data_IF_094489417552
#
_entry.id   IF_094489417552
#
_cell.length_a   1.000
_cell.length_b   1.000
_cell.length_c   1.000
_cell.angle_alpha   90.00
_cell.angle_beta   90.00
_cell.angle_gamma   90.00
#
_symmetry.space_group_name_H-M   'P 1'
#
loop_
_entity.id
_entity.type
_entity.pdbx_description
1 polymer ?
#
# COMPACT_ATOMS: atom_id res chain seq x y z
N UNK A 1 -29.68 -85.10 -0.04
CA UNK A 1 -28.64 -84.67 -0.39
C UNK A 1 -29.01 -83.11 -1.95
N UNK A 2 -28.18 -82.23 -0.62
CA UNK A 2 -28.53 -80.43 -1.36
C UNK A 2 -26.70 -80.37 -2.43
N UNK A 3 -27.63 -80.17 -3.46
CA UNK A 3 -26.66 -79.73 -5.03
C UNK A 3 -26.03 -78.38 -4.08
N UNK A 4 -25.39 -78.28 -3.79
CA UNK A 4 -24.41 -76.64 -4.06
C UNK A 4 -24.19 -76.15 -4.72
N UNK A 5 -24.64 -75.33 -5.86
CA UNK A 5 -24.84 -75.05 -7.40
C UNK A 5 -23.79 -73.78 -7.06
N UNK A 6 -22.56 -74.41 -7.37
CA UNK A 6 -21.36 -73.23 -7.50
C UNK A 6 -22.10 -71.86 -8.50
N UNK A 7 -22.43 -70.54 -7.92
CA UNK A 7 -22.51 -69.56 -8.37
C UNK A 7 -21.53 -68.94 -9.00
N UNK A 8 -20.80 -68.92 -10.10
CA UNK A 8 -19.80 -68.86 -11.33
C UNK A 8 -20.08 -67.13 -11.40
N UNK A 9 -19.88 -66.61 -10.80
CA UNK A 9 -19.57 -65.06 -10.84
C UNK A 9 -19.09 -65.14 -12.85
N UNK A 10 -20.41 -64.18 -13.53
CA UNK A 10 -19.90 -64.24 -14.27
C UNK A 10 -18.85 -62.80 -14.66
N UNK A 11 -17.44 -63.27 -15.28
CA UNK A 11 -16.38 -62.38 -15.78
C UNK A 11 -17.02 -61.31 -16.63
N UNK A 12 -17.73 -61.17 -17.21
CA UNK A 12 -18.49 -60.09 -17.71
C UNK A 12 -19.14 -59.32 -17.33
N UNK A 13 -19.59 -59.74 -15.61
CA UNK A 13 -20.68 -58.19 -14.92
C UNK A 13 -19.49 -57.40 -14.19
N UNK A 14 -18.00 -57.96 -14.17
CA UNK A 14 -16.63 -57.56 -13.76
C UNK A 14 -16.43 -56.63 -14.50
N UNK A 15 -16.09 -57.12 -15.70
CA UNK A 15 -15.64 -55.75 -16.96
C UNK A 15 -16.34 -55.09 -17.15
N UNK A 16 -17.95 -55.08 -17.03
CA UNK A 16 -18.73 -54.26 -17.44
C UNK A 16 -18.26 -53.44 -16.25
N UNK A 17 -18.59 -53.58 -14.89
CA UNK A 17 -18.66 -52.69 -13.63
C UNK A 17 -17.43 -51.85 -13.88
N UNK A 18 -16.24 -52.33 -14.53
CA UNK A 18 -14.95 -51.77 -13.94
C UNK A 18 -15.19 -50.64 -15.25
N UNK A 19 -15.70 -50.72 -16.62
CA UNK A 19 -16.26 -49.75 -17.61
C UNK A 19 -16.59 -48.68 -17.12
N UNK A 20 -17.91 -48.85 -16.44
CA UNK A 20 -18.47 -47.81 -15.66
C UNK A 20 -17.59 -46.97 -14.96
N UNK A 21 -16.96 -47.38 -14.19
CA UNK A 21 -16.14 -46.61 -13.14
C UNK A 21 -15.10 -45.77 -13.71
N UNK A 22 -14.55 -46.24 -14.60
CA UNK A 22 -13.40 -45.39 -15.23
C UNK A 22 -14.45 -44.45 -16.24
N UNK A 23 -15.19 -44.66 -16.84
CA UNK A 23 -16.07 -43.64 -17.52
C UNK A 23 -16.57 -42.83 -16.41
N UNK A 24 -16.87 -43.24 -15.11
CA UNK A 24 -17.56 -42.28 -14.29
C UNK A 24 -16.11 -40.96 -13.41
N UNK A 25 -14.76 -41.94 -13.45
CA UNK A 25 -13.36 -41.22 -13.00
C UNK A 25 -13.34 -40.39 -13.98
N UNK A 26 -13.33 -40.51 -15.38
CA UNK A 26 -12.99 -39.19 -16.54
C UNK A 26 -14.00 -38.58 -16.58
N UNK A 27 -15.37 -39.02 -16.42
CA UNK A 27 -16.37 -37.60 -16.15
C UNK A 27 -16.10 -36.96 -14.91
N UNK A 28 -15.41 -37.63 -13.62
CA UNK A 28 -15.53 -36.84 -12.57
C UNK A 28 -14.09 -36.17 -12.38
N UNK A 29 -13.18 -36.23 -13.42
CA UNK A 29 -11.78 -35.49 -13.45
C UNK A 29 -12.74 -34.24 -14.40
N UNK A 30 -13.16 -34.45 -15.39
CA UNK A 30 -13.25 -33.67 -16.07
C UNK A 30 -14.66 -32.49 -15.78
N UNK A 31 -15.50 -32.91 -14.73
CA UNK A 31 -16.38 -32.38 -13.70
C UNK A 31 -15.40 -31.30 -12.79
N UNK A 32 -14.47 -32.08 -11.93
CA UNK A 32 -13.49 -31.60 -11.10
C UNK A 32 -12.39 -30.14 -11.37
N UNK A 33 -11.84 -30.65 -12.82
CA UNK A 33 -10.71 -29.57 -13.70
C UNK A 33 -10.87 -28.23 -13.68
N UNK A 34 -12.13 -27.87 -14.20
CA UNK A 34 -12.29 -26.86 -13.93
C UNK A 34 -12.44 -25.69 -12.73
N UNK A 35 -13.09 -26.28 -11.69
CA UNK A 35 -13.38 -25.65 -10.66
C UNK A 35 -11.88 -25.55 -9.62
N UNK A 36 -10.60 -26.43 -10.16
CA UNK A 36 -9.39 -26.74 -9.85
C UNK A 36 -8.47 -25.44 -10.55
N UNK A 37 -8.75 -25.01 -11.76
CA UNK A 37 -8.20 -23.87 -12.77
C UNK A 37 -8.86 -22.32 -11.95
N UNK A 38 -10.41 -22.45 -11.72
CA UNK A 38 -10.69 -21.24 -10.97
C UNK A 38 -9.88 -20.70 -9.57
N UNK A 39 -9.72 -21.87 -8.87
CA UNK A 39 -9.14 -21.25 -7.71
C UNK A 39 -7.46 -20.75 -7.73
N UNK A 40 -7.04 -21.83 -9.09
CA UNK A 40 -5.50 -21.50 -8.96
C UNK A 40 -5.35 -20.33 -9.52
N UNK A 41 -6.29 -19.78 -10.65
CA UNK A 41 -6.51 -17.96 -11.28
C UNK A 41 -6.79 -17.36 -10.03
N UNK A 42 -7.74 -17.35 -9.02
CA UNK A 42 -7.48 -16.34 -8.38
C UNK A 42 -6.34 -16.15 -7.44
N UNK A 43 -5.81 -17.39 -6.91
CA UNK A 43 -4.26 -17.07 -6.21
C UNK A 43 -3.62 -16.47 -7.21
N UNK A 44 -3.54 -16.71 -8.45
CA UNK A 44 -2.53 -15.81 -9.26
C UNK A 44 -2.73 -14.31 -9.17
N UNK A 45 -4.07 -14.19 -9.14
CA UNK A 45 -4.54 -12.93 -9.24
C UNK A 45 -3.99 -11.98 -8.10
N UNK A 46 -4.28 -13.07 -6.94
CA UNK A 46 -4.03 -12.24 -5.80
C UNK A 46 -2.19 -11.90 -5.55
N UNK A 47 -1.96 -13.09 -5.84
CA UNK A 47 -0.19 -13.14 -5.83
C UNK A 47 0.20 -12.13 -6.85
N UNK A 48 -0.52 -11.81 -8.17
CA UNK A 48 0.06 -10.52 -8.95
C UNK A 48 -0.56 -9.18 -8.19
N UNK A 49 -1.14 -9.21 -7.82
CA UNK A 49 -1.71 -7.89 -6.97
C UNK A 49 -0.46 -7.57 -6.13
N UNK A 50 -0.38 -8.62 -5.16
CA UNK A 50 0.67 -7.73 -3.81
C UNK A 50 2.17 -8.01 -4.36
N UNK A 51 2.33 -8.60 -5.82
CA UNK A 51 3.68 -8.39 -6.63
C UNK A 51 3.86 -7.04 -7.49
N UNK A 52 2.25 -6.53 -7.85
CA UNK A 52 2.31 -5.70 -8.66
C UNK A 52 2.22 -4.11 -7.96
N UNK A 53 1.72 -4.22 -6.59
CA UNK A 53 1.79 -3.14 -5.55
C UNK A 53 1.96 -2.93 -4.35
N UNK A 54 2.75 -4.26 -3.45
CA UNK A 54 3.27 -4.62 -2.20
C UNK A 54 4.94 -4.51 -2.39
N UNK A 55 5.45 -5.39 -3.24
CA UNK A 55 6.54 -6.02 -3.23
C UNK A 55 8.07 -5.02 -3.48
N UNK A 56 7.67 -3.85 -3.44
CA UNK A 56 8.52 -2.54 -4.29
C UNK A 56 9.19 -2.07 -2.79
N UNK A 57 10.30 -2.33 -2.73
CA UNK A 57 11.04 -1.91 -1.34
C UNK A 57 12.67 -1.32 -1.70
N UNK A 58 12.61 -1.02 -3.43
CA UNK A 58 14.18 -0.08 -3.63
C UNK A 58 14.15 0.70 -4.43
N UNK A 59 12.96 1.44 -5.04
CA UNK A 59 13.31 2.50 -5.96
C UNK A 59 13.07 3.75 -6.17
N UNK A 60 11.74 4.33 -4.87
CA UNK A 60 11.35 5.47 -4.89
C UNK A 60 10.16 5.79 -3.78
N UNK A 61 10.19 4.77 -2.13
CA UNK A 61 9.49 4.99 -1.51
C UNK A 61 9.32 6.76 -1.28
N UNK A 62 8.06 6.44 -1.55
CA UNK A 62 7.70 7.86 -0.54
C UNK A 62 7.06 7.67 0.95
N UNK A 63 8.26 7.77 1.83
CA UNK A 63 7.41 7.39 3.37
C UNK A 63 6.12 8.51 3.56
N UNK A 64 5.21 8.43 3.54
CA UNK A 64 4.01 8.78 4.19
C UNK A 64 3.84 8.37 5.60
N UNK A 65 3.48 9.20 6.39
CA UNK A 65 3.67 8.63 8.10
C UNK A 65 2.25 9.67 8.62
N UNK A 66 0.91 9.22 8.00
CA UNK A 66 0.38 10.05 8.78
C UNK A 66 0.27 9.58 10.01
N UNK A 67 -0.12 11.45 11.05
CA UNK A 67 -0.48 11.09 12.77
C UNK A 67 -1.71 11.91 12.78
N UNK A 68 -2.12 11.13 13.75
CA UNK A 68 -3.27 11.77 14.33
C UNK A 68 -2.70 11.97 15.65
N UNK A 69 -3.42 13.65 15.66
CA UNK A 69 -2.71 13.81 17.24
C UNK A 69 -4.19 14.31 17.95
N UNK A 70 -4.20 12.99 18.74
CA UNK A 70 -5.64 14.08 19.30
C UNK A 70 -5.34 14.77 20.71
N UNK A 71 -6.39 15.44 20.84
CA UNK A 71 -6.07 16.18 21.98
C UNK A 71 -6.74 15.85 23.01
N UNK A 72 -5.86 15.36 24.37
CA UNK A 72 -6.49 14.27 25.48
C UNK A 72 -6.64 15.73 26.81
N UNK A 73 -6.75 16.93 27.01
CA UNK A 73 -6.59 17.76 27.66
C UNK A 73 -7.75 19.27 26.84
N UNK A 74 -8.48 19.64 28.15
CA UNK A 74 -8.56 20.92 27.85
C UNK A 74 -7.03 22.13 27.44
N UNK A 75 -7.34 22.31 25.86
CA UNK A 75 -6.32 23.44 25.33
C UNK A 75 -6.68 24.87 26.07
N UNK A 76 -5.80 25.11 27.47
CA UNK A 76 -6.20 26.16 27.92
C UNK A 76 -5.16 27.39 27.32
N UNK A 77 -4.01 26.83 26.68
CA UNK A 77 -3.30 28.00 25.82
C UNK A 77 -2.94 27.74 24.44
N UNK A 78 -3.18 28.83 23.70
CA UNK A 78 -2.56 29.14 22.05
C UNK A 78 -1.28 28.13 21.98
N UNK A 79 -0.65 27.04 22.51
CA UNK A 79 0.48 26.46 21.94
C UNK A 79 0.92 26.17 20.56
N UNK A 80 1.64 26.95 19.60
CA UNK A 80 1.55 26.62 18.40
C UNK A 80 3.11 25.18 17.69
N UNK A 81 3.33 24.69 19.29
CA UNK A 81 4.24 24.14 19.21
C UNK A 81 4.44 22.33 19.61
N UNK A 82 4.59 21.77 18.77
CA UNK A 82 4.42 20.28 18.92
C UNK A 82 6.36 20.02 18.85
N UNK A 83 6.78 18.61 19.29
CA UNK A 83 8.02 18.21 19.63
C UNK A 83 7.97 17.43 18.53
N UNK A 84 8.69 17.43 17.89
CA UNK A 84 9.30 16.52 16.64
C UNK A 84 9.60 15.22 17.05
N UNK A 85 10.27 14.34 18.13
CA UNK A 85 10.08 13.59 18.69
C UNK A 85 9.05 12.41 18.46
N UNK A 86 7.83 13.34 19.27
CA UNK A 86 6.70 13.06 19.13
C UNK A 86 6.07 12.52 17.62
N UNK A 87 6.59 13.10 16.56
CA UNK A 87 6.26 13.04 15.20
C UNK A 87 7.16 11.51 14.86
N UNK A 88 8.04 11.66 14.78
CA UNK A 88 9.24 10.45 14.18
C UNK A 88 9.85 9.49 15.38
N UNK A 89 8.81 9.73 16.51
CA UNK A 89 9.70 8.61 16.96
C UNK A 89 11.33 9.12 17.83
N UNK A 90 11.06 8.47 19.37
CA UNK A 90 12.70 8.82 20.13
C UNK A 90 13.57 8.09 19.51
N UNK A 91 13.41 6.99 18.41
CA UNK A 91 14.41 6.14 18.53
C UNK A 91 15.30 6.51 17.50
N UNK A 92 17.17 6.96 17.39
CA UNK A 92 17.40 7.43 16.09
C UNK A 92 17.59 5.89 15.20
N UNK A 93 17.65 6.76 14.01
CA UNK A 93 17.24 5.47 12.88
C UNK A 93 15.68 5.36 12.55
N UNK A 94 14.72 6.09 13.16
CA UNK A 94 13.70 5.74 12.40
C UNK A 94 13.12 6.52 11.01
N UNK A 95 13.75 7.35 10.43
CA UNK A 95 13.81 7.74 9.53
C UNK A 95 15.03 7.04 8.42
N UNK A 96 14.97 6.40 7.25
CA UNK A 96 15.71 6.01 6.73
C UNK A 96 16.68 6.85 5.95
N UNK A 97 17.95 6.10 6.05
CA UNK A 97 19.06 6.67 5.23
C UNK A 97 18.57 7.62 3.88
N UNK A 98 17.84 6.71 2.76
CA UNK A 98 16.95 7.60 1.72
C UNK A 98 16.33 8.55 1.41
N UNK A 99 16.07 8.76 2.45
CA UNK A 99 15.20 10.34 3.10
C UNK A 99 15.77 11.58 3.12
N UNK A 100 17.06 11.15 3.33
CA UNK A 100 18.29 12.46 4.08
C UNK A 100 18.67 13.07 2.42
N UNK A 101 19.03 14.02 2.22
CA UNK A 101 19.30 14.56 1.30
C UNK A 101 20.59 15.45 2.07
N UNK A 102 21.38 15.19 0.46
CA UNK A 102 22.41 16.11 1.31
C UNK A 102 23.25 16.95 -0.07
N UNK A 103 23.80 18.00 0.78
CA UNK A 103 24.04 19.49 -0.01
C UNK A 103 24.84 20.13 0.87
N UNK A 104 25.72 20.00 0.15
CA UNK A 104 27.15 21.17 0.67
C UNK A 104 27.34 20.63 1.96
N UNK A 105 27.55 19.19 2.00
CA UNK A 105 28.22 18.48 3.33
C UNK A 105 27.11 18.28 4.51
N UNK A 106 25.92 18.96 4.38
CA UNK A 106 24.58 18.79 5.87
C UNK A 106 23.84 17.54 5.01
N UNK A 107 23.39 17.28 6.14
CA UNK A 107 22.41 16.02 5.58
C UNK A 107 20.88 16.85 6.39
N UNK A 108 19.98 17.20 5.48
CA UNK A 108 18.62 17.20 5.70
C UNK A 108 17.43 16.37 5.21
N UNK A 109 16.40 16.33 5.58
CA UNK A 109 15.14 15.17 5.07
C UNK A 109 14.01 16.68 5.10
N UNK A 110 13.04 16.63 4.50
CA UNK A 110 11.91 17.79 4.18
C UNK A 110 10.69 16.49 4.24
N UNK A 111 9.86 17.64 5.37
CA UNK A 111 8.14 17.14 5.80
C UNK A 111 7.50 18.37 5.32
N UNK A 112 6.40 17.01 4.71
CA UNK A 112 5.15 17.92 4.17
C UNK A 112 4.22 17.73 5.42
N UNK A 113 3.44 18.74 5.91
CA UNK A 113 2.40 18.86 6.83
C UNK A 113 1.17 19.26 6.04
N UNK A 114 0.10 18.66 6.43
CA UNK A 114 -1.09 18.84 5.60
C UNK A 114 -1.85 18.58 6.83
N UNK A 115 -3.05 19.50 6.94
CA UNK A 115 -3.79 19.84 7.88
C UNK A 115 -5.32 19.09 7.87
N UNK A 116 -6.25 19.48 8.06
CA UNK A 116 -7.82 18.91 7.88
C UNK A 116 -8.70 19.67 7.22
N UNK A 117 -7.69 21.02 6.73
CA UNK A 117 -8.28 21.69 5.59
C UNK A 117 -7.75 22.21 4.37
N UNK A 118 -6.52 20.83 3.91
CA UNK A 118 -5.91 21.06 2.74
C UNK A 118 -4.53 21.99 2.53
N UNK A 119 -4.65 22.63 4.26
CA UNK A 119 -3.47 24.00 4.04
C UNK A 119 -2.12 22.82 4.38
N UNK A 120 -1.32 23.18 3.40
CA UNK A 120 0.15 22.83 3.22
C UNK A 120 1.59 23.26 4.10
N UNK A 121 2.05 23.06 4.67
CA UNK A 121 3.05 23.44 5.26
C UNK A 121 4.56 22.45 5.07
N UNK A 122 5.45 22.83 4.49
CA UNK A 122 6.72 21.72 4.10
C UNK A 122 7.16 23.38 5.38
N UNK A 123 8.34 22.30 5.75
CA UNK A 123 9.81 22.07 6.40
C UNK A 123 10.68 21.30 6.21
N UNK A 124 12.26 22.08 5.84
CA UNK A 124 13.06 21.70 5.72
C UNK A 124 14.23 21.41 7.36
N UNK A 125 14.58 20.11 7.39
CA UNK A 125 15.08 19.92 8.69
C UNK A 125 16.76 19.94 8.41
N UNK A 126 17.92 20.51 8.59
CA UNK A 126 18.75 20.09 8.84
C UNK A 126 19.25 19.47 9.95
N UNK A 127 19.86 18.21 10.02
CA UNK A 127 20.33 17.55 10.90
C UNK A 127 19.35 16.93 11.83
N UNK A 128 19.83 15.79 12.69
CA UNK A 128 19.07 15.53 13.61
C UNK A 128 18.44 16.51 14.57
N UNK A 129 17.33 16.84 14.59
CA UNK A 129 16.74 17.93 15.50
C UNK A 129 17.30 17.23 16.89
N UNK A 130 17.57 18.18 17.92
CA UNK A 130 18.17 18.14 19.27
C UNK A 130 16.97 17.74 20.15
N UNK A 131 17.05 16.66 20.94
CA UNK A 131 15.90 16.25 21.99
C UNK A 131 15.14 17.32 22.11
N UNK A 132 14.05 17.69 21.84
CA UNK A 132 12.87 18.17 22.93
C UNK A 132 12.96 19.80 21.78
N UNK A 133 13.43 19.26 20.18
CA UNK A 133 12.94 20.31 19.59
C UNK A 133 11.80 20.77 19.44
N UNK A 134 10.95 21.67 18.79
CA UNK A 134 9.68 21.99 19.21
C UNK A 134 9.50 22.80 17.43
N UNK A 135 8.48 21.87 16.65
CA UNK A 135 8.33 22.29 15.19
C UNK A 135 6.77 23.39 15.65
N UNK A 136 6.89 24.57 15.27
CA UNK A 136 5.93 25.58 15.26
C UNK A 136 4.90 24.87 14.06
N UNK A 137 3.40 24.54 14.22
CA UNK A 137 2.66 24.64 13.28
C UNK A 137 2.12 25.88 12.62
N UNK A 138 2.56 27.08 13.69
CA UNK A 138 1.79 28.34 12.99
C UNK A 138 0.36 28.90 14.07
N UNK A 139 -0.15 29.92 13.91
CA UNK A 139 -1.28 30.22 14.47
C UNK A 139 -2.79 29.28 13.74
N UNK A 140 -2.89 28.42 14.45
CA UNK A 140 -4.35 27.92 14.41
C UNK A 140 -5.21 28.26 15.15
N UNK A 141 -6.43 28.37 14.40
CA UNK A 141 -7.73 28.58 15.01
C UNK A 141 -7.89 27.63 16.42
N UNK A 142 -7.88 28.08 17.67
CA UNK A 142 -8.33 27.04 19.03
C UNK A 142 -9.33 26.62 18.77
N UNK A 143 -10.22 27.14 18.07
CA UNK A 143 -12.30 26.59 18.35
C UNK A 143 -12.07 24.91 17.55
N UNK A 144 -10.69 24.92 16.85
CA UNK A 144 -11.11 23.28 15.99
C UNK A 144 -10.05 22.28 17.36
N UNK A 145 -9.26 23.15 18.31
CA UNK A 145 -8.36 21.99 18.70
C UNK A 145 -9.38 21.42 19.93
N UNK A 146 -10.79 21.81 20.39
CA UNK A 146 -11.63 21.87 21.70
C UNK A 146 -12.51 20.21 20.97
N UNK A 147 -13.03 19.92 19.86
CA UNK A 147 -13.71 19.21 19.38
C UNK A 147 -13.22 17.91 18.79
N UNK A 148 -12.66 17.77 18.14
CA UNK A 148 -12.21 16.79 17.13
C UNK A 148 -10.69 16.26 17.60
N UNK A 149 -10.12 16.25 18.29
CA UNK A 149 -8.66 16.22 17.94
C UNK A 149 -8.23 16.37 16.55
N UNK A 150 -6.80 16.72 16.07
CA UNK A 150 -5.98 17.27 15.00
C UNK A 150 -5.88 16.17 14.31
N UNK A 151 -6.37 16.16 12.70
CA UNK A 151 -5.36 14.93 11.77
C UNK A 151 -4.41 15.83 11.06
N UNK A 152 -2.84 15.33 11.02
CA UNK A 152 -1.97 16.20 10.56
C UNK A 152 -1.17 14.84 9.75
N UNK A 153 -1.38 14.71 8.74
CA UNK A 153 -0.72 13.74 7.39
C UNK A 153 0.85 14.32 7.91
N UNK A 154 1.76 13.87 8.03
CA UNK A 154 3.12 13.85 8.05
C UNK A 154 4.19 13.22 6.52
N UNK A 155 3.82 13.87 5.65
CA UNK A 155 4.88 13.18 4.72
C UNK A 155 6.51 13.69 4.55
N UNK A 156 7.17 12.23 4.71
CA UNK A 156 8.41 12.54 4.37
C UNK A 156 8.87 12.77 2.94
N UNK A 157 9.41 13.64 2.62
CA UNK A 157 9.75 13.61 1.09
C UNK A 157 11.15 13.48 0.60
N UNK A 158 11.07 11.95 -0.65
CA UNK A 158 12.28 11.87 -0.81
C UNK A 158 12.74 12.86 -1.43
N UNK A 159 12.30 13.64 -2.32
CA UNK A 159 12.82 15.17 -3.19
C UNK A 159 13.55 16.06 -2.69
N UNK A 160 15.18 15.69 -3.10
CA UNK A 160 15.90 16.62 -2.71
C UNK A 160 15.85 18.14 -3.59
N UNK A 161 15.03 18.64 -2.47
CA UNK A 161 15.49 20.52 -3.39
C UNK A 161 15.85 21.72 -2.36
N UNK A 162 16.84 22.48 -2.59
CA UNK A 162 17.10 23.30 -1.56
C UNK A 162 15.75 23.81 -0.74
N UNK A 163 15.98 24.68 0.57
CA UNK A 163 14.72 25.07 0.81
C UNK A 163 14.63 26.12 0.79
N UNK A 164 13.21 26.19 0.59
CA UNK A 164 12.20 27.60 0.51
C UNK A 164 12.32 28.48 1.60
N UNK A 165 12.33 27.42 2.82
CA UNK A 165 12.78 28.63 4.32
C UNK A 165 13.38 27.51 5.24
N UNK A 166 14.35 28.18 6.08
CA UNK A 166 14.56 27.05 6.81
C UNK A 166 13.78 27.37 8.29
N UNK A 167 13.06 26.60 9.14
CA UNK A 167 11.69 27.00 9.80
C UNK A 167 12.74 27.28 11.30
N UNK A 168 12.65 28.52 11.78
CA UNK A 168 13.55 28.49 13.20
C UNK A 168 12.17 28.03 14.40
N UNK A 169 12.98 27.11 15.09
CA UNK A 169 12.08 26.24 16.30
C UNK A 169 11.25 27.20 17.08
N UNK A 170 10.36 26.80 17.66
CA UNK A 170 9.60 27.66 18.80
C UNK A 170 10.20 27.29 19.85
N UNK A 171 10.34 28.60 20.61
CA UNK A 171 10.76 27.90 22.13
C UNK A 171 9.51 27.92 22.61
N UNK A 172 9.34 27.30 23.73
CA UNK A 172 7.88 26.77 24.05
C UNK A 172 7.86 27.60 25.20
N UNK A 173 6.69 28.89 24.88
CA UNK A 173 6.54 30.46 25.94
C UNK A 173 6.37 29.04 27.77
N UNK A 174 7.46 28.84 28.12
CA UNK A 174 7.39 28.71 29.46
C UNK A 174 7.48 29.85 30.70
N UNK A 175 6.20 29.84 31.41
CA UNK A 175 6.79 30.89 32.82
C UNK A 175 8.07 30.10 32.95
N UNK A 176 9.14 30.62 33.81
CA UNK A 176 10.46 30.39 34.21
C UNK A 176 10.78 29.67 34.72
N UNK A 177 9.74 28.52 35.14
CA UNK A 177 9.55 27.66 36.08
C UNK A 177 10.24 26.18 35.77
N UNK A 178 10.08 26.06 34.53
CA UNK A 178 10.88 24.80 33.67
C UNK A 178 10.12 23.66 34.01
N UNK A 179 8.52 23.39 33.93
CA UNK A 179 7.98 22.57 34.40
C UNK A 179 7.03 22.66 33.25
N UNK A 180 7.13 21.98 32.11
CA UNK A 180 6.57 21.86 31.05
C UNK A 180 5.82 20.76 30.84
N UNK A 181 4.38 20.89 30.92
CA UNK A 181 3.07 20.17 30.36
C UNK A 181 3.12 20.30 29.69
N UNK A 182 3.27 18.79 28.65
CA UNK A 182 2.93 18.67 27.33
C UNK A 182 1.44 18.34 27.31
N UNK A 183 0.93 19.01 26.34
CA UNK A 183 -1.20 19.28 27.00
C UNK A 183 -1.47 18.36 25.58
N UNK A 184 -0.78 17.90 25.66
CA UNK A 184 -1.22 16.69 24.33
C UNK A 184 -0.87 15.51 24.26
N UNK A 185 -1.40 14.19 23.81
CA UNK A 185 -0.95 13.07 23.67
C UNK A 185 -1.50 12.66 22.16
N UNK A 186 -0.35 11.92 21.83
CA UNK A 186 -0.13 11.91 20.71
C UNK A 186 -0.87 10.28 20.42
N UNK A 187 -1.80 10.29 19.92
CA UNK A 187 -2.63 8.40 19.42
C UNK A 187 -2.46 8.69 18.56
N UNK A 188 -1.03 7.90 18.29
CA UNK A 188 -0.49 7.39 17.08
C UNK A 188 -1.50 5.95 16.68
N UNK A 189 -2.07 6.50 15.55
CA UNK A 189 -3.38 5.28 14.64
C UNK A 189 -2.46 5.15 13.31
N UNK A 190 -1.99 4.39 12.62
CA UNK A 190 -1.79 4.13 11.15
C UNK A 190 -0.48 4.69 11.07
N UNK A 191 0.70 4.05 11.26
CA UNK A 191 1.60 4.47 10.36
C UNK A 191 1.88 2.55 8.96
N UNK A 192 0.63 3.71 7.98
CA UNK A 192 0.23 2.63 6.70
C UNK A 192 1.47 2.70 5.65
N UNK A 193 1.46 2.02 5.26
CA UNK A 193 2.73 1.39 4.32
C UNK A 193 2.80 1.24 2.84
N UNK A 194 0.87 1.35 2.68
CA UNK A 194 0.32 0.53 1.80
C UNK A 194 0.01 1.61 0.23
N UNK A 195 0.86 3.01 0.44
CA UNK A 195 -0.06 3.96 -0.45
C UNK A 195 1.06 3.92 -2.07
N UNK A 196 0.37 3.42 -2.92
CA UNK A 196 1.06 3.34 -4.62
C UNK A 196 1.52 4.90 -5.22
N UNK A 197 2.57 5.14 -4.99
CA UNK A 197 2.77 5.87 -5.88
C UNK A 197 2.56 6.09 -7.23
N UNK A 198 2.13 7.05 -7.72
CA UNK A 198 1.63 7.12 -9.00
C UNK A 198 2.53 6.71 -10.37
N UNK A 199 4.13 7.33 -10.09
CA UNK A 199 4.59 7.17 -11.00
C UNK A 199 5.07 5.63 -10.67
N UNK A 200 4.78 4.67 -10.02
CA UNK A 200 5.05 3.14 -9.79
C UNK A 200 4.29 2.39 -11.21
N UNK A 201 2.57 3.62 -11.23
CA UNK A 201 1.72 2.75 -12.33
C UNK A 201 2.20 2.73 -13.27
N UNK A 202 2.66 4.16 -13.57
CA UNK A 202 3.33 4.57 -14.69
C UNK A 202 4.89 3.22 -14.90
N UNK A 203 5.52 3.15 -14.15
CA UNK A 203 6.76 2.39 -14.58
C UNK A 203 6.42 0.57 -14.89
N UNK A 204 5.43 0.04 -14.34
CA UNK A 204 4.56 -1.07 -14.75
C UNK A 204 4.43 -1.09 -15.81
N UNK A 205 3.40 -0.18 -16.06
CA UNK A 205 2.99 -0.12 -17.59
C UNK A 205 4.15 -0.07 -18.51
N UNK A 206 5.41 1.08 -18.52
CA UNK A 206 6.35 0.74 -19.27
C UNK A 206 7.06 -0.71 -19.01
N UNK A 207 7.12 -1.43 -17.81
CA UNK A 207 7.93 -2.77 -17.90
C UNK A 207 6.72 -3.64 -19.02
N UNK A 208 5.97 -3.42 -18.80
CA UNK A 208 4.98 -4.73 -19.53
C UNK A 208 5.07 -4.13 -20.70
N UNK A 209 5.04 -2.99 -21.66
CA UNK A 209 5.32 -2.52 -23.11
C UNK A 209 6.60 -3.12 -23.16
N UNK A 210 7.75 -2.31 -22.54
CA UNK A 210 8.85 -3.01 -23.15
C UNK A 210 9.63 -4.39 -23.04
N UNK A 211 9.32 -4.95 -22.09
CA UNK A 211 9.77 -6.33 -20.95
C UNK A 211 9.08 -6.88 -20.77
N UNK A 212 7.69 -7.15 -21.32
CA UNK A 212 6.34 -8.14 -20.57
C UNK A 212 7.31 -9.73 -20.59
N UNK A 213 8.28 -10.17 -21.11
CA UNK A 213 8.74 -11.56 -20.57
C UNK A 213 9.19 -11.76 -19.34
N UNK A 214 9.90 -10.24 -18.61
CA UNK A 214 11.07 -10.49 -17.78
C UNK A 214 9.49 -9.56 -16.29
N UNK A 215 8.90 -8.85 -16.71
CA UNK A 215 8.19 -9.03 -15.61
C UNK A 215 7.00 -10.21 -15.69
N UNK A 216 7.11 -10.98 -16.56
CA UNK A 216 6.07 -12.39 -16.06
C UNK A 216 6.85 -12.76 -15.05
N UNK A 217 8.27 -13.04 -15.06
CA UNK A 217 9.14 -13.98 -14.44
C UNK A 217 9.02 -12.90 -12.63
N UNK A 218 9.51 -11.75 -13.11
CA UNK A 218 9.35 -11.44 -11.88
C UNK A 218 8.05 -11.52 -10.79
N UNK A 219 7.04 -11.15 -11.67
CA UNK A 219 5.26 -11.79 -11.09
C UNK A 219 5.04 -12.68 -10.87
N UNK A 220 5.84 -13.63 -11.20
CA UNK A 220 5.79 -15.46 -11.26
C UNK A 220 4.46 -15.81 -11.78
N UNK A 221 4.22 -15.16 -12.83
CA UNK A 221 3.30 -15.38 -13.89
C UNK A 221 3.86 -17.26 -14.40
N UNK A 222 2.81 -18.16 -14.38
CA UNK A 222 3.86 -19.28 -14.89
C UNK A 222 3.38 -19.70 -15.94
N UNK A 223 4.09 -20.07 -16.95
CA UNK A 223 4.43 -20.51 -17.88
C UNK A 223 2.89 -20.81 -19.11
N UNK A 224 2.53 -20.53 -20.03
CA UNK A 224 1.77 -20.42 -21.29
C UNK A 224 0.41 -19.77 -20.53
N UNK A 225 0.45 -18.90 -19.28
CA UNK A 225 -0.47 -18.11 -19.23
C UNK A 225 0.13 -16.53 -18.97
N UNK A 226 -0.94 -15.54 -19.43
CA UNK A 226 -0.60 -14.14 -19.58
C UNK A 226 -1.37 -13.45 -18.72
N UNK A 227 -1.26 -12.24 -18.65
CA UNK A 227 -1.80 -11.28 -17.84
C UNK A 227 -1.90 -10.03 -18.36
N UNK A 228 -3.13 -9.30 -18.11
CA UNK A 228 -3.42 -7.72 -17.97
C UNK A 228 -3.63 -6.84 -17.06
N UNK A 229 -3.34 -5.38 -16.65
CA UNK A 229 -4.41 -4.87 -15.55
C UNK A 229 -4.38 -3.65 -15.89
N UNK A 230 -5.37 -3.05 -15.24
CA UNK A 230 -5.63 -1.43 -15.94
C UNK A 230 -5.96 -0.85 -14.32
N UNK A 231 -5.84 0.39 -14.18
CA UNK A 231 -5.51 0.87 -12.78
C UNK A 231 -6.47 1.85 -13.19
N UNK A 232 -8.27 2.44 -12.71
CA UNK A 232 -9.09 3.80 -12.58
C UNK A 232 -8.46 4.35 -11.43
N UNK A 233 -8.82 5.37 -11.99
CA UNK A 233 -8.29 6.31 -10.89
C UNK A 233 -9.46 7.19 -10.20
N UNK A 234 -9.53 7.73 -9.50
CA UNK A 234 -10.67 8.47 -8.62
C UNK A 234 -11.44 9.31 -9.55
N UNK A 235 -10.86 9.69 -10.42
CA UNK A 235 -11.55 10.77 -11.56
C UNK A 235 -11.74 10.05 -12.43
N UNK A 236 -12.07 8.40 -12.49
CA UNK A 236 -12.43 7.71 -13.79
C UNK A 236 -11.42 7.49 -14.61
N UNK A 237 -10.28 8.20 -15.04
CA UNK A 237 -9.17 7.93 -15.76
C UNK A 237 -9.04 6.66 -15.68
N UNK A 238 -9.04 5.85 -16.91
CA UNK A 238 -8.08 4.66 -16.73
C UNK A 238 -6.69 4.42 -17.40
N UNK A 239 -5.58 4.06 -16.90
CA UNK A 239 -4.63 3.55 -17.65
C UNK A 239 -4.24 2.30 -17.14
N UNK A 240 -3.71 1.18 -18.74
CA UNK A 240 -3.56 0.11 -18.27
C UNK A 240 -2.84 -0.36 -19.81
N UNK A 241 -2.34 -1.63 -19.73
CA UNK A 241 -2.00 -2.48 -20.65
C UNK A 241 -3.17 -2.90 -21.39
N UNK A 242 -3.38 -3.07 -22.68
CA UNK A 242 -3.90 -3.70 -23.55
C UNK A 242 -4.31 -5.56 -23.66
N UNK A 243 -5.52 -5.52 -23.85
CA UNK A 243 -6.12 -6.61 -22.90
C UNK A 243 -6.50 -7.79 -24.58
N UNK A 244 -5.02 -8.37 -25.20
CA UNK A 244 -4.95 -8.92 -26.60
C UNK A 244 -5.21 -10.43 -25.64
N UNK A 245 -6.71 -10.86 -25.86
CA UNK A 245 -6.89 -12.43 -25.20
C UNK A 245 -6.99 -13.03 -26.58
N UNK A 246 -6.46 -14.07 -26.92
CA UNK A 246 -6.71 -14.84 -28.42
C UNK A 246 -8.19 -15.32 -28.12
N UNK A 247 -8.99 -15.58 -29.23
CA UNK A 247 -10.27 -15.97 -29.47
C UNK A 247 -9.90 -17.70 -28.84
N UNK A 248 -11.45 -17.39 -27.94
CA UNK A 248 -12.08 -18.81 -27.20
C UNK A 248 -11.10 -19.46 -26.36
N UNK A 249 -10.89 -18.09 -25.53
CA UNK A 249 -9.36 -18.31 -24.11
C UNK A 249 -10.38 -18.01 -23.30
N UNK A 250 -10.30 -18.30 -22.25
CA UNK A 250 -11.07 -17.81 -20.52
C UNK A 250 -10.32 -17.09 -20.48
N UNK A 251 -11.13 -16.12 -19.85
CA UNK A 251 -10.57 -14.47 -19.07
C UNK A 251 -10.72 -14.45 -17.85
N UNK A 252 -10.34 -15.00 -16.69
CA UNK A 252 -10.36 -14.48 -15.65
C UNK A 252 -10.03 -13.00 -14.79
N UNK A 253 -11.22 -12.37 -14.47
CA UNK A 253 -10.78 -10.81 -14.24
C UNK A 253 -11.46 -10.66 -12.44
N UNK A 254 -10.51 -10.12 -11.92
CA UNK A 254 -11.06 -9.66 -10.61
C UNK A 254 -10.12 -8.11 -10.68
N UNK A 255 -11.20 -7.19 -9.59
CA UNK A 255 -11.17 -5.73 -9.76
C UNK A 255 -10.61 -5.80 -7.69
N UNK A 256 -9.98 -4.73 -7.44
CA UNK A 256 -9.35 -4.52 -6.41
C UNK A 256 -9.34 -2.70 -5.75
N UNK A 257 -9.69 -2.47 -4.63
CA UNK A 257 -9.71 -1.01 -4.36
C UNK A 257 -8.39 -0.99 -3.84
N UNK A 258 -7.51 -0.26 -4.57
CA UNK A 258 -6.10 0.42 -4.02
C UNK A 258 -6.15 1.47 -3.63
N UNK A 259 -5.16 1.89 -2.87
CA UNK A 259 -4.69 3.50 -2.53
C UNK A 259 -3.72 3.93 -2.96
N UNK A 260 -3.47 4.96 -3.77
CA UNK A 260 -2.67 6.07 -4.03
C UNK A 260 -2.23 7.19 -3.95
N UNK A 261 -1.00 7.63 -4.33
CA UNK A 261 -0.85 9.07 -3.79
C UNK A 261 -0.81 9.65 -5.58
N UNK A 262 -1.64 10.73 -5.77
CA UNK A 262 -1.48 11.52 -7.57
C UNK A 262 -0.16 12.42 -7.17
N UNK A 263 -0.22 13.31 -7.89
CA UNK A 263 0.80 14.18 -8.41
C UNK A 263 0.92 15.50 -7.33
N UNK A 264 0.05 15.64 -6.85
CA UNK A 264 -0.20 17.15 -5.54
C UNK A 264 -0.29 16.37 -4.39
N UNK A 265 0.20 15.05 -4.61
CA UNK A 265 0.60 14.29 -2.69
C UNK A 265 -1.47 13.97 -2.00
N UNK A 266 -2.31 14.09 -2.85
CA UNK A 266 -3.70 13.43 -2.36
C UNK A 266 -3.92 11.86 -2.28
N UNK A 267 -3.93 11.59 -0.58
CA UNK A 267 -4.29 10.42 -0.70
C UNK A 267 -5.37 9.65 -1.27
N UNK A 268 -6.06 8.91 -2.99
CA UNK A 268 -7.10 8.58 -2.93
C UNK A 268 -7.80 6.91 -3.34
N UNK A 269 -8.49 6.87 -3.38
CA UNK A 269 -8.49 5.49 -3.38
C UNK A 269 -8.91 5.24 -5.31
N UNK A 270 -8.26 4.31 -5.85
CA UNK A 270 -8.54 3.76 -7.09
C UNK A 270 -8.85 2.64 -7.48
N UNK A 271 -8.78 1.99 -8.54
CA UNK A 271 -9.32 0.75 -8.40
C UNK A 271 -8.31 -0.34 -9.48
N UNK A 272 -7.88 -1.12 -9.09
CA UNK A 272 -6.77 -2.02 -10.10
C UNK A 272 -7.91 -3.21 -10.58
N UNK A 273 -7.32 -3.61 -11.76
CA UNK A 273 -8.54 -4.19 -12.08
C UNK A 273 -7.15 -5.59 -13.32
N UNK A 274 -7.24 -6.76 -12.75
CA UNK A 274 -6.15 -7.62 -13.23
C UNK A 274 -7.21 -8.82 -14.29
N UNK A 275 -6.50 -8.95 -15.30
CA UNK A 275 -7.21 -10.08 -16.32
C UNK A 275 -5.98 -11.44 -16.07
N UNK A 276 -6.50 -12.59 -15.96
CA UNK A 276 -5.36 -14.07 -16.23
C UNK A 276 -5.87 -14.24 -17.20
N UNK A 277 -5.25 -15.21 -18.21
CA UNK A 277 -5.71 -15.76 -19.61
C UNK A 277 -5.03 -17.21 -19.52
#
# INVERSE_FOLDING_TARGET
>A
MNEIKEKRGSHVGVMISFMIFIMFILFFINMIYPAFQARSKSLLIDRLRLNLFQNYSNTEIVYLSTYRLYNTSRVTANRPCITFNDIIGEEPGKIPSEFFCEEEGERYYRLKLIDENDNQKEITMYRQPPRGFHINLGQWDPSHLQTFGYNITVTVLSECRPPLEVLEGCTPSGTGDGNFSEDYEIVVNETGWDWLPISQIGMHLEMYETNYSEMKEILGVPYGMDFAFNFTFSNGTTVGTRWEVPPGVDIYIESYPETYMDEDHNIEVGIVTIGVW
#
